data_IF_931373611866
#
_entry.id   IF_931373611866
#
_cell.length_a   1.000
_cell.length_b   1.000
_cell.length_c   1.000
_cell.angle_alpha   90.00
_cell.angle_beta   90.00
_cell.angle_gamma   90.00
#
_symmetry.space_group_name_H-M   'P 1'
#
loop_
_entity.id
_entity.type
_entity.pdbx_description
1 polymer ?
#
# COMPACT_ATOMS: atom_id res chain seq x y z
N UNK A 1 11.75 1.78 43.64
CA UNK A 1 11.95 1.12 42.50
C UNK A 1 13.98 1.08 42.24
N UNK A 2 13.64 -0.57 42.63
CA UNK A 2 15.41 -0.98 42.38
C UNK A 2 16.02 -0.41 40.75
N UNK A 3 17.22 -0.57 40.71
CA UNK A 3 17.66 -0.64 39.69
C UNK A 3 17.28 -1.34 38.20
N UNK A 4 16.87 -2.74 38.30
CA UNK A 4 16.39 -3.67 37.49
C UNK A 4 14.82 -3.21 37.03
N UNK A 5 14.22 -2.73 37.88
CA UNK A 5 12.70 -2.57 37.32
C UNK A 5 12.84 -0.94 36.83
N UNK A 6 13.99 -0.18 36.98
CA UNK A 6 13.89 1.07 36.60
C UNK A 6 14.62 0.85 34.82
N UNK A 7 14.99 -0.68 34.72
CA UNK A 7 15.13 -0.98 33.15
C UNK A 7 14.00 -1.32 32.40
N UNK A 8 13.12 -1.83 33.31
CA UNK A 8 11.96 -2.94 31.97
C UNK A 8 11.01 -2.11 32.19
N UNK A 9 10.74 -1.25 32.63
CA UNK A 9 9.77 -0.02 32.25
C UNK A 9 10.25 0.79 31.27
N UNK A 10 11.56 1.49 31.23
CA UNK A 10 11.94 1.92 30.38
C UNK A 10 11.87 1.36 28.54
N UNK A 11 12.52 -0.09 28.75
CA UNK A 11 12.06 -0.73 27.34
C UNK A 11 11.17 -0.87 27.03
N UNK A 12 9.98 -1.40 27.98
CA UNK A 12 8.43 -1.56 27.51
C UNK A 12 8.15 -0.19 26.80
N UNK A 13 8.24 0.91 27.26
CA UNK A 13 7.49 2.38 26.98
C UNK A 13 8.01 2.83 25.73
N UNK A 14 9.07 2.60 25.68
CA UNK A 14 10.23 2.84 24.34
C UNK A 14 9.92 1.87 23.35
N UNK A 15 9.35 0.46 23.44
CA UNK A 15 9.07 -0.69 22.66
C UNK A 15 7.35 0.24 22.40
N UNK A 16 7.15 0.29 23.01
CA UNK A 16 5.46 0.69 22.77
C UNK A 16 5.21 2.05 22.22
N UNK A 17 5.99 2.90 22.06
CA UNK A 17 5.92 3.93 21.86
C UNK A 17 6.95 3.84 20.24
N UNK A 18 7.97 3.30 20.12
CA UNK A 18 8.21 2.79 18.77
C UNK A 18 7.27 2.08 18.32
N UNK A 19 6.18 1.18 18.40
CA UNK A 19 4.64 0.83 17.91
C UNK A 19 3.93 1.52 17.54
N UNK A 20 3.47 2.82 18.61
CA UNK A 20 2.92 3.55 18.32
C UNK A 20 2.88 4.48 16.83
N UNK A 21 4.76 5.17 16.73
CA UNK A 21 5.05 5.85 16.14
C UNK A 21 5.11 5.20 14.61
N UNK A 22 6.19 3.84 13.98
CA UNK A 22 6.37 3.27 13.74
C UNK A 22 5.92 2.02 13.06
N UNK A 23 5.06 1.26 14.17
CA UNK A 23 4.50 0.16 14.18
C UNK A 23 2.82 -0.07 12.65
N UNK A 24 2.51 -1.07 12.48
CA UNK A 24 1.34 -1.65 11.74
C UNK A 24 0.11 -0.57 11.69
N UNK A 25 -0.88 -0.82 11.26
CA UNK A 25 -2.21 -0.32 11.48
C UNK A 25 -2.97 -1.34 12.48
N UNK A 26 -3.01 -2.34 13.08
CA UNK A 26 -3.63 -2.78 13.89
C UNK A 26 -4.37 -2.44 15.40
N UNK A 27 -3.36 -1.08 15.72
CA UNK A 27 -3.88 -1.01 17.07
C UNK A 27 -4.69 0.55 16.67
N UNK A 28 -5.59 0.77 17.24
CA UNK A 28 -7.10 2.19 17.53
C UNK A 28 -6.09 3.08 17.67
N UNK A 29 -4.69 3.07 19.13
CA UNK A 29 -4.18 4.16 19.07
C UNK A 29 -2.96 4.57 18.03
N UNK A 30 -2.37 3.82 17.28
CA UNK A 30 -1.65 4.20 16.17
C UNK A 30 -2.55 4.53 15.23
N UNK A 31 -3.38 4.35 14.70
CA UNK A 31 -4.13 5.06 13.72
C UNK A 31 -4.93 6.25 13.88
N UNK A 32 -5.12 6.45 15.10
CA UNK A 32 -5.52 7.96 15.62
C UNK A 32 -4.16 9.11 15.82
N UNK A 33 -3.21 8.51 15.92
CA UNK A 33 -1.71 9.11 16.26
C UNK A 33 -1.39 9.63 14.99
N UNK A 34 -1.68 8.05 13.41
CA UNK A 34 -1.21 8.69 12.74
C UNK A 34 -1.77 9.80 11.59
N UNK A 35 -3.12 9.77 12.24
CA UNK A 35 -4.52 10.57 11.31
C UNK A 35 -4.26 11.64 12.27
N UNK A 36 -3.85 12.13 13.58
CA UNK A 36 -4.21 13.07 13.71
C UNK A 36 -2.34 14.11 13.09
N UNK A 37 -1.28 13.30 12.75
CA UNK A 37 -0.03 14.09 12.41
C UNK A 37 -0.60 14.44 11.16
N UNK A 38 -1.33 13.33 10.23
CA UNK A 38 -1.33 13.54 8.68
C UNK A 38 -2.14 14.74 8.71
N UNK A 39 -3.62 15.07 9.54
CA UNK A 39 -4.34 16.09 9.95
C UNK A 39 -3.46 17.35 9.80
N UNK A 40 -2.67 17.45 10.76
CA UNK A 40 -1.80 18.36 11.41
C UNK A 40 -0.88 18.79 10.00
N UNK A 41 -0.58 18.08 9.83
CA UNK A 41 0.45 18.04 8.28
C UNK A 41 -0.23 19.10 7.16
N UNK A 42 -1.51 18.40 6.91
CA UNK A 42 -1.81 18.74 5.83
C UNK A 42 -3.01 20.60 7.00
N UNK A 43 -3.23 20.55 7.86
CA UNK A 43 -3.71 21.72 8.49
C UNK A 43 -2.22 22.82 8.22
N UNK A 44 -1.17 22.52 8.74
CA UNK A 44 -0.02 22.96 8.48
C UNK A 44 0.49 23.86 7.29
N UNK A 45 0.63 23.23 6.21
CA UNK A 45 0.59 23.48 4.71
C UNK A 45 -0.56 24.16 4.09
N UNK A 46 -1.81 24.14 4.42
CA UNK A 46 -2.87 24.83 4.62
C UNK A 46 -3.01 26.37 4.96
N UNK A 47 -2.37 26.26 6.06
CA UNK A 47 -1.85 27.61 6.81
C UNK A 47 -0.71 28.20 6.00
N UNK A 48 0.73 27.65 5.55
CA UNK A 48 1.37 28.51 4.90
C UNK A 48 0.51 28.70 3.14
N UNK A 49 -0.29 28.15 2.97
CA UNK A 49 -0.90 28.46 1.37
C UNK A 49 -1.63 29.54 1.49
N UNK A 50 -2.55 29.42 2.79
CA UNK A 50 -3.43 31.10 2.80
C UNK A 50 -3.01 32.23 3.59
N UNK A 51 -1.73 32.08 4.32
CA UNK A 51 -0.71 32.73 4.38
C UNK A 51 0.19 33.69 3.17
N UNK A 52 0.13 32.95 2.03
CA UNK A 52 0.86 33.21 0.87
C UNK A 52 -0.39 34.65 0.58
N UNK A 53 -1.10 34.54 0.88
CA UNK A 53 -2.11 36.24 0.66
C UNK A 53 -2.22 37.04 1.56
N UNK A 54 -2.07 38.56 0.84
CA UNK A 54 -1.66 39.11 1.98
C UNK A 54 -3.18 39.71 3.10
N UNK A 55 -3.92 39.59 2.10
CA UNK A 55 -5.25 39.90 2.28
C UNK A 55 -5.83 38.78 3.61
N UNK A 56 -5.85 37.65 3.74
CA UNK A 56 -5.20 36.70 5.10
C UNK A 56 -4.53 36.57 6.02
N UNK A 57 -3.46 37.05 5.32
CA UNK A 57 -1.76 37.39 6.38
C UNK A 57 -2.69 37.91 7.39
N UNK A 58 -2.74 39.38 7.14
CA UNK A 58 -3.00 40.89 7.91
C UNK A 58 -4.22 40.65 8.74
N UNK A 59 -5.08 39.59 8.39
CA UNK A 59 -6.46 39.24 9.00
C UNK A 59 -6.30 38.48 9.67
N UNK A 60 -5.67 37.44 9.64
CA UNK A 60 -5.85 36.25 10.46
C UNK A 60 -3.82 35.99 11.10
N UNK A 61 -3.22 36.63 11.15
CA UNK A 61 -1.39 36.19 11.58
C UNK A 61 -1.46 35.62 12.79
N UNK A 62 -1.81 36.05 14.16
CA UNK A 62 -2.12 35.17 14.98
C UNK A 62 -2.24 33.99 14.92
N UNK A 63 -3.22 33.45 13.85
CA UNK A 63 -3.49 32.03 14.24
C UNK A 63 -2.88 31.64 13.57
N UNK A 64 -1.92 32.35 12.25
CA UNK A 64 -1.32 31.61 11.22
C UNK A 64 -0.21 30.61 11.89
N UNK A 65 0.41 31.88 13.37
CA UNK A 65 1.34 31.74 14.13
C UNK A 65 1.59 30.46 14.79
N UNK A 66 0.09 30.58 15.18
CA UNK A 66 -0.19 29.83 16.48
C UNK A 66 -0.71 28.12 16.04
N UNK A 67 -1.08 27.98 14.69
CA UNK A 67 -0.63 26.69 14.07
C UNK A 67 0.99 26.37 13.28
N UNK A 68 1.47 27.19 13.50
CA UNK A 68 3.05 27.33 12.57
C UNK A 68 3.75 26.81 14.30
N UNK A 69 3.30 27.32 15.26
CA UNK A 69 4.15 26.99 16.99
C UNK A 69 3.56 25.50 17.04
N UNK A 70 2.33 24.97 16.83
CA UNK A 70 1.68 24.43 17.54
C UNK A 70 2.18 22.73 16.53
N UNK A 71 2.02 23.19 15.21
CA UNK A 71 2.82 21.97 14.32
C UNK A 71 4.71 21.76 14.43
N UNK A 72 5.07 22.36 14.76
CA UNK A 72 6.51 22.79 15.01
C UNK A 72 6.59 21.63 16.14
N UNK A 73 5.92 22.37 17.48
CA UNK A 73 6.58 21.55 18.92
C UNK A 73 6.10 19.93 18.15
N UNK A 74 4.53 19.76 17.83
CA UNK A 74 4.19 18.50 18.08
C UNK A 74 5.48 17.82 16.92
N UNK A 75 6.10 18.24 15.83
CA UNK A 75 6.53 17.83 15.11
C UNK A 75 8.28 17.48 15.62
N UNK A 76 8.73 18.61 16.15
CA UNK A 76 10.01 18.05 16.81
C UNK A 76 9.76 17.30 18.27
N UNK A 77 8.57 16.73 18.76
CA UNK A 77 8.48 16.06 19.74
C UNK A 77 8.38 14.71 19.03
N UNK A 78 7.80 14.43 18.18
CA UNK A 78 7.71 13.16 17.15
C UNK A 78 9.14 12.87 16.37
N UNK A 79 9.88 13.90 16.11
CA UNK A 79 11.02 13.14 15.93
C UNK A 79 11.80 13.33 16.58
N UNK A 80 11.97 14.23 18.24
CA UNK A 80 12.97 13.17 19.22
C UNK A 80 12.38 11.90 19.58
N UNK A 81 11.31 11.41 19.63
CA UNK A 81 10.70 10.31 19.95
C UNK A 81 11.07 9.48 19.27
N UNK A 82 11.41 9.37 17.98
CA UNK A 82 11.75 8.40 16.57
C UNK A 82 13.48 8.08 17.12
N UNK A 83 14.16 9.49 17.17
CA UNK A 83 15.23 9.42 17.69
C UNK A 83 15.45 8.30 18.83
N UNK A 84 14.93 8.92 19.85
CA UNK A 84 14.97 7.95 20.88
C UNK A 84 14.66 6.43 20.82
N UNK A 85 13.65 6.14 19.90
CA UNK A 85 13.07 4.81 19.96
C UNK A 85 14.71 4.23 19.05
N UNK A 86 14.87 4.59 18.06
CA UNK A 86 15.98 4.37 17.15
C UNK A 86 16.46 3.09 17.53
N UNK A 87 17.18 2.70 18.28
CA UNK A 87 17.69 1.66 18.45
C UNK A 87 17.24 0.03 18.74
N UNK A 88 15.68 0.69 18.62
CA UNK A 88 14.71 -1.24 18.75
C UNK A 88 14.25 -1.13 17.43
N UNK A 89 14.95 -0.22 16.43
CA UNK A 89 14.65 -0.61 14.90
C UNK A 89 15.02 -1.74 14.73
N UNK A 90 14.55 -2.45 13.76
CA UNK A 90 15.02 -4.04 13.30
C UNK A 90 16.35 -3.90 12.29
N UNK A 91 16.19 -2.26 11.73
CA UNK A 91 16.97 -1.82 10.56
C UNK A 91 19.05 -1.39 11.55
N UNK A 92 18.69 -1.60 12.77
CA UNK A 92 19.74 -1.03 13.37
C UNK A 92 19.97 -1.64 14.58
N UNK A 93 19.78 -2.88 14.38
CA UNK A 93 19.97 -3.83 15.45
C UNK A 93 20.78 -4.26 15.95
N UNK A 94 21.72 -4.44 14.60
CA UNK A 94 23.58 -4.57 15.13
C UNK A 94 24.27 -3.96 15.66
N UNK A 95 23.95 -2.15 15.94
CA UNK A 95 24.58 -0.88 15.82
C UNK A 95 24.15 -0.48 17.68
N UNK A 96 25.55 -0.34 18.00
CA UNK A 96 25.22 0.31 19.28
C UNK A 96 24.13 1.23 19.56
N UNK A 97 23.78 2.03 20.49
CA UNK A 97 22.50 2.86 20.75
C UNK A 97 23.09 4.28 19.97
N UNK A 98 24.13 4.58 20.07
CA UNK A 98 24.64 5.84 19.55
C UNK A 98 24.29 5.79 17.88
N UNK A 99 25.70 4.31 17.44
CA UNK A 99 25.85 4.49 16.40
C UNK A 99 23.97 4.17 15.18
N UNK A 100 22.94 3.62 16.20
CA UNK A 100 21.63 3.69 15.89
C UNK A 100 21.06 5.02 15.47
N UNK A 101 21.33 6.26 16.54
CA UNK A 101 20.88 7.20 16.25
C UNK A 101 21.52 8.17 15.43
N UNK A 102 23.17 8.18 15.27
CA UNK A 102 23.27 8.72 14.12
C UNK A 102 23.01 8.03 12.85
N UNK A 103 22.84 7.00 12.52
CA UNK A 103 22.60 6.51 11.33
C UNK A 103 20.91 6.59 10.96
N UNK A 104 19.89 6.82 11.71
CA UNK A 104 18.68 7.41 11.83
C UNK A 104 18.40 8.72 11.57
N UNK A 105 19.34 9.77 11.90
CA UNK A 105 19.79 10.61 11.28
C UNK A 105 19.52 11.19 10.25
N UNK A 106 20.96 10.37 9.59
CA UNK A 106 21.25 10.12 8.07
C UNK A 106 20.53 9.35 7.26
N UNK A 107 18.99 8.56 7.49
CA UNK A 107 18.05 8.34 7.21
C UNK A 107 17.39 9.72 6.39
N UNK A 108 16.89 9.08 4.55
CA UNK A 108 16.22 9.99 4.17
C UNK A 108 14.74 10.45 4.95
N UNK A 109 13.99 9.79 5.90
CA UNK A 109 12.88 9.77 6.41
C UNK A 109 13.11 10.89 8.02
N UNK A 110 13.94 10.47 8.04
CA UNK A 110 14.47 11.58 9.55
C UNK A 110 14.86 13.06 8.61
N UNK A 111 15.68 13.19 7.48
CA UNK A 111 16.16 14.17 6.93
C UNK A 111 14.83 14.98 6.66
N UNK A 112 13.66 14.24 6.43
CA UNK A 112 12.63 15.02 5.71
C UNK A 112 11.98 15.61 7.27
N UNK A 113 11.85 14.90 8.13
CA UNK A 113 11.38 15.04 9.72
C UNK A 113 12.01 16.67 10.06
N UNK A 114 13.73 16.51 10.07
CA UNK A 114 14.72 17.51 10.18
C UNK A 114 14.03 18.89 9.50
N UNK A 115 13.85 18.85 8.22
CA UNK A 115 13.78 20.10 7.24
C UNK A 115 12.23 20.20 7.68
N UNK A 116 11.40 19.67 8.19
CA UNK A 116 10.83 20.38 7.96
C UNK A 116 10.24 21.32 9.75
N UNK A 117 10.87 21.17 10.59
CA UNK A 117 11.64 21.85 12.29
C UNK A 117 12.25 22.69 11.82
N UNK A 118 12.87 22.78 10.64
CA UNK A 118 14.23 23.49 10.65
C UNK A 118 14.08 24.91 10.43
N UNK A 119 13.37 25.53 9.57
CA UNK A 119 12.77 26.89 9.29
C UNK A 119 12.91 27.94 11.31
N UNK A 120 11.84 27.15 11.44
CA UNK A 120 11.94 27.85 12.80
C UNK A 120 13.16 28.07 13.61
N UNK A 121 13.54 26.78 13.77
CA UNK A 121 15.64 27.28 14.27
C UNK A 121 15.89 27.89 13.86
N UNK A 122 16.33 27.89 12.45
CA UNK A 122 16.99 29.05 11.49
C UNK A 122 16.72 30.14 12.00
N UNK A 123 15.40 30.71 12.11
CA UNK A 123 14.44 31.75 11.89
C UNK A 123 15.01 32.57 14.04
N UNK A 124 15.27 31.66 14.43
CA UNK A 124 15.13 31.81 15.96
C UNK A 124 16.61 32.04 16.21
N UNK A 125 17.95 31.72 15.51
CA UNK A 125 19.43 31.65 15.68
C UNK A 125 19.64 32.92 14.60
N UNK A 126 19.21 32.99 13.91
CA UNK A 126 19.32 33.81 12.68
C UNK A 126 18.46 34.55 12.15
N UNK A 127 19.20 36.13 11.64
CA UNK A 127 18.22 37.00 11.25
C UNK A 127 17.45 36.68 10.03
N UNK A 128 17.00 35.18 9.37
CA UNK A 128 17.26 35.11 7.83
C UNK A 128 16.04 35.48 7.54
N UNK A 129 16.16 36.08 6.17
CA UNK A 129 14.49 36.66 5.71
C UNK A 129 13.49 35.21 5.50
N UNK A 130 12.43 35.95 5.69
CA UNK A 130 11.41 35.20 5.76
C UNK A 130 10.81 34.32 5.11
N UNK A 131 10.90 35.41 3.96
CA UNK A 131 10.53 34.69 2.47
C UNK A 131 10.88 33.53 1.94
N UNK A 132 12.22 33.03 2.47
CA UNK A 132 12.83 31.73 1.61
C UNK A 132 12.34 31.16 2.90
N UNK A 133 12.49 30.88 4.42
CA UNK A 133 12.07 30.45 5.25
C UNK A 133 10.76 29.52 5.14
N UNK A 134 9.69 30.49 4.31
CA UNK A 134 8.17 29.87 3.85
C UNK A 134 8.25 28.98 2.43
N UNK A 135 8.98 28.88 1.76
CA UNK A 135 9.38 27.82 1.10
C UNK A 135 9.60 26.34 1.71
N UNK A 136 10.70 26.76 2.48
CA UNK A 136 11.05 25.44 3.17
C UNK A 136 9.96 24.72 4.37
N UNK A 137 8.83 26.15 4.96
CA UNK A 137 7.47 24.98 5.67
C UNK A 137 6.87 24.27 4.73
N UNK A 138 6.96 24.98 3.45
CA UNK A 138 6.13 23.43 2.36
C UNK A 138 6.59 21.78 2.07
N UNK A 139 8.26 22.09 2.61
CA UNK A 139 8.63 20.99 2.82
C UNK A 139 7.56 20.27 3.60
N UNK A 140 7.06 20.21 4.67
CA UNK A 140 6.08 19.55 5.38
C UNK A 140 5.43 18.80 4.42
N UNK A 141 4.96 19.11 3.68
CA UNK A 141 4.29 17.81 2.52
C UNK A 141 4.87 16.95 2.15
N UNK A 142 5.53 16.59 2.22
CA UNK A 142 7.15 15.81 1.92
C UNK A 142 6.63 14.63 3.21
N UNK A 143 6.19 15.38 4.43
CA UNK A 143 6.03 14.16 5.68
C UNK A 143 4.98 13.25 5.57
N UNK A 144 4.41 13.94 4.62
CA UNK A 144 3.19 12.61 4.51
C UNK A 144 3.71 11.39 3.62
N UNK A 145 4.66 11.43 2.94
CA UNK A 145 5.40 10.31 2.21
C UNK A 145 5.37 9.18 3.40
N UNK A 146 6.07 9.01 4.70
CA UNK A 146 6.26 8.39 5.52
C UNK A 146 4.65 7.55 5.99
N UNK A 147 3.39 8.02 5.66
CA UNK A 147 2.36 7.69 6.03
C UNK A 147 1.86 7.02 5.03
N UNK A 148 2.35 7.57 3.61
CA UNK A 148 1.77 6.94 2.41
C UNK A 148 2.41 5.43 2.05
N UNK A 149 1.31 4.68 1.81
CA UNK A 149 2.27 3.26 1.52
C UNK A 149 2.18 3.33 0.18
N UNK A 150 1.94 3.81 -0.39
CA UNK A 150 2.21 4.04 -2.05
C UNK A 150 3.24 5.27 -2.53
N UNK A 151 3.81 6.02 -1.49
CA UNK A 151 4.88 6.94 -1.83
C UNK A 151 5.59 5.84 -1.47
N UNK A 152 5.97 5.34 -0.76
CA UNK A 152 7.00 3.70 -0.01
C UNK A 152 7.38 3.05 -1.46
N UNK A 153 6.22 2.79 -2.58
CA UNK A 153 6.15 2.10 -3.12
C UNK A 153 6.93 2.75 -4.82
N UNK A 154 6.51 3.75 -4.38
CA UNK A 154 6.97 4.98 -5.90
C UNK A 154 8.67 5.04 -5.44
N UNK A 155 8.62 5.09 -3.89
CA UNK A 155 10.72 5.66 -3.45
C UNK A 155 11.00 4.20 -4.01
N UNK A 156 10.41 3.14 -3.79
CA UNK A 156 11.39 1.74 -3.95
C UNK A 156 10.94 1.52 -5.36
N UNK A 157 10.47 1.84 -6.18
CA UNK A 157 10.60 1.72 -7.60
C UNK A 157 11.27 3.00 -8.45
N UNK A 158 11.23 4.12 -7.45
CA UNK A 158 12.37 4.93 -8.18
C UNK A 158 14.32 4.45 -7.57
N UNK A 159 14.06 3.65 -6.66
CA UNK A 159 15.75 2.99 -6.29
C UNK A 159 16.01 2.05 -6.78
N UNK A 160 14.86 1.26 -7.29
CA UNK A 160 15.13 -0.01 -7.93
C UNK A 160 15.49 0.26 -9.21
N UNK A 161 14.90 1.22 -10.11
CA UNK A 161 15.27 1.22 -11.53
C UNK A 161 16.39 2.64 -11.57
N UNK A 162 16.79 3.30 -10.68
CA UNK A 162 17.92 4.39 -10.82
C UNK A 162 18.81 4.20 -11.68
N UNK A 163 19.31 3.45 -12.22
CA UNK A 163 20.20 3.23 -13.63
C UNK A 163 19.48 3.11 -14.30
N UNK A 164 18.51 2.56 -15.12
CA UNK A 164 17.44 2.61 -16.32
C UNK A 164 16.89 4.46 -16.61
N UNK A 165 16.42 4.94 -15.09
CA UNK A 165 15.70 6.19 -15.57
C UNK A 165 16.84 7.36 -15.46
N UNK A 166 18.07 6.62 -14.80
CA UNK A 166 19.68 7.79 -15.28
C UNK A 166 19.71 8.03 -16.63
N UNK A 167 19.90 6.29 -17.74
CA UNK A 167 19.83 6.46 -18.80
C UNK A 167 19.04 7.08 -19.46
N UNK A 168 17.84 6.92 -19.64
CA UNK A 168 17.04 8.03 -19.90
C UNK A 168 17.01 9.15 -19.90
N UNK A 169 17.46 9.85 -18.69
CA UNK A 169 17.31 11.13 -18.84
C UNK A 169 18.63 11.45 -19.59
N UNK A 170 19.42 10.76 -19.22
CA UNK A 170 21.00 11.06 -20.10
C UNK A 170 20.99 11.30 -21.73
N UNK A 171 19.52 10.50 -22.03
CA UNK A 171 18.96 10.38 -23.51
C UNK A 171 18.25 11.58 -23.90
N UNK A 172 17.32 11.74 -22.96
CA UNK A 172 16.50 12.94 -22.72
C UNK A 172 17.42 14.31 -22.82
N UNK A 173 18.53 14.61 -22.19
CA UNK A 173 19.24 15.41 -21.97
C UNK A 173 20.02 15.63 -23.53
N UNK A 174 20.57 14.36 -24.08
CA UNK A 174 21.00 14.28 -25.41
C UNK A 174 19.98 14.54 -26.40
N UNK A 175 18.86 14.15 -26.26
CA UNK A 175 17.79 15.00 -27.86
C UNK A 175 17.39 16.59 -27.35
N UNK A 176 17.91 16.90 -26.15
CA UNK A 176 17.77 18.68 -25.97
C UNK A 176 18.54 19.16 -26.50
N UNK A 177 19.81 19.05 -26.27
CA UNK A 177 21.44 19.74 -26.56
C UNK A 177 20.97 19.48 -28.38
N UNK A 178 21.11 18.15 -28.77
CA UNK A 178 20.60 17.81 -30.13
C UNK A 178 20.15 18.86 -30.87
N UNK A 179 18.54 19.25 -30.12
CA UNK A 179 17.47 19.48 -30.95
C UNK A 179 17.72 21.41 -30.67
N UNK A 180 17.98 21.39 -29.59
CA UNK A 180 18.85 22.81 -29.30
C UNK A 180 19.67 23.47 -30.07
N UNK A 181 20.93 22.21 -30.36
CA UNK A 181 22.04 23.30 -31.02
C UNK A 181 21.57 23.04 -32.93
N UNK A 182 20.74 22.01 -33.13
CA UNK A 182 19.63 22.17 -34.34
C UNK A 182 19.43 23.55 -34.85
N UNK A 183 17.97 23.92 -33.95
CA UNK A 183 17.34 24.80 -34.11
C UNK A 183 18.13 26.33 -33.92
N UNK A 184 19.42 26.11 -33.18
CA UNK A 184 19.98 27.57 -32.91
C UNK A 184 21.04 27.45 -34.60
N UNK A 185 21.54 26.58 -35.29
CA UNK A 185 22.07 26.85 -36.56
C UNK A 185 20.90 27.48 -37.50
N UNK A 186 19.87 26.94 -37.34
CA UNK A 186 18.54 27.11 -38.32
C UNK A 186 18.14 28.26 -38.52
N UNK A 187 17.97 28.53 -37.32
CA UNK A 187 17.45 29.98 -36.72
C UNK A 187 17.83 31.32 -36.24
N UNK A 188 18.75 31.36 -35.52
CA UNK A 188 19.75 32.33 -34.87
C UNK A 188 20.14 33.27 -35.82
N UNK A 189 19.65 33.14 -36.77
CA UNK A 189 20.11 34.71 -37.86
C UNK A 189 18.62 35.42 -37.91
N UNK A 190 17.70 34.41 -38.04
CA UNK A 190 16.12 34.62 -38.18
C UNK A 190 15.30 35.19 -36.83
N UNK A 191 16.24 34.92 -35.75
CA UNK A 191 15.18 35.05 -34.58
C UNK A 191 16.59 34.81 -33.13
N UNK A 192 17.71 35.68 -33.28
CA UNK A 192 19.06 36.29 -32.80
C UNK A 192 18.18 36.34 -31.16
N UNK A 193 17.34 37.01 -30.41
CA UNK A 193 16.59 37.39 -29.12
C UNK A 193 16.03 35.62 -28.70
N UNK A 194 15.88 34.72 -29.41
CA UNK A 194 14.84 33.58 -28.99
C UNK A 194 16.39 32.42 -29.17
N UNK A 195 16.64 32.43 -30.35
CA UNK A 195 17.40 31.07 -30.62
C UNK A 195 18.91 31.62 -31.02
N UNK A 196 19.41 32.62 -30.64
CA UNK A 196 20.82 33.46 -30.58
C UNK A 196 21.95 32.53 -29.72
N UNK A 197 21.95 31.44 -29.17
CA UNK A 197 22.34 30.54 -28.37
C UNK A 197 22.00 29.14 -28.11
N UNK A 198 22.87 28.11 -27.94
CA UNK A 198 22.34 27.15 -27.66
C UNK A 198 21.42 26.41 -25.89
N UNK A 199 22.04 27.46 -24.96
CA UNK A 199 21.14 27.59 -23.53
C UNK A 199 19.79 27.65 -23.98
N UNK A 200 19.79 29.28 -24.69
CA UNK A 200 18.51 29.95 -25.27
C UNK A 200 17.57 28.75 -25.86
N UNK A 201 17.79 28.44 -26.96
CA UNK A 201 17.67 27.42 -27.90
C UNK A 201 17.12 25.78 -27.10
N UNK A 202 17.48 25.73 -26.13
CA UNK A 202 17.22 24.19 -24.95
C UNK A 202 16.18 24.93 -23.98
N UNK A 203 15.42 25.92 -24.29
CA UNK A 203 14.28 26.47 -23.28
C UNK A 203 12.96 25.65 -24.23
N UNK A 204 13.20 26.06 -25.26
CA UNK A 204 12.80 25.55 -26.28
C UNK A 204 12.09 24.38 -27.28
N UNK A 205 13.74 23.75 -26.45
CA UNK A 205 14.03 22.16 -26.87
C UNK A 205 13.44 21.38 -25.45
N UNK A 206 12.93 21.92 -24.55
CA UNK A 206 12.58 21.22 -23.10
C UNK A 206 11.42 21.78 -23.35
N UNK A 207 10.86 22.57 -23.29
CA UNK A 207 9.29 22.97 -23.74
C UNK A 207 8.58 21.92 -24.86
N UNK A 208 9.22 21.89 -25.90
CA UNK A 208 8.63 20.98 -27.27
C UNK A 208 8.86 19.03 -26.80
N UNK A 209 10.16 18.61 -26.24
CA UNK A 209 10.27 17.93 -25.84
C UNK A 209 9.37 16.83 -24.99
N UNK A 210 9.54 17.53 -24.19
CA UNK A 210 8.48 17.49 -23.08
C UNK A 210 6.53 17.61 -23.10
N UNK A 211 6.63 17.92 -24.76
CA UNK A 211 4.96 18.11 -24.91
C UNK A 211 4.32 19.13 -24.41
N UNK A 212 4.63 20.41 -23.57
CA UNK A 212 4.41 21.38 -22.67
C UNK A 212 3.68 22.27 -24.03
N UNK A 213 4.38 22.52 -25.09
CA UNK A 213 4.36 23.88 -25.85
C UNK A 213 3.69 24.96 -25.34
N UNK A 214 4.19 25.71 -24.55
CA UNK A 214 3.85 27.24 -24.40
C UNK A 214 3.26 28.05 -25.26
N UNK A 215 3.72 28.07 -26.37
CA UNK A 215 3.94 28.99 -27.85
C UNK A 215 4.75 30.59 -27.65
N UNK A 216 5.41 30.41 -26.49
CA UNK A 216 5.99 31.76 -26.29
C UNK A 216 7.05 31.93 -27.66
N UNK A 217 7.53 30.55 -27.77
CA UNK A 217 9.22 30.56 -29.00
C UNK A 217 8.67 29.32 -30.31
N UNK A 218 8.68 29.79 -31.27
CA UNK A 218 8.44 28.64 -32.44
C UNK A 218 9.29 29.73 -33.51
N UNK A 219 10.07 28.30 -34.31
CA UNK A 219 10.64 28.71 -35.73
C UNK A 219 10.08 28.72 -37.09
N UNK A 220 10.54 29.82 -37.31
CA UNK A 220 10.03 30.51 -38.33
C UNK A 220 9.92 30.01 -40.10
N UNK A 221 11.10 29.72 -40.19
CA UNK A 221 12.09 28.99 -41.10
C UNK A 221 11.36 27.82 -41.35
N UNK A 222 11.53 27.63 -42.52
CA UNK A 222 11.22 26.35 -43.40
C UNK A 222 12.28 25.35 -42.76
N UNK A 223 13.22 25.20 -42.40
CA UNK A 223 14.11 24.24 -42.07
C UNK A 223 14.36 23.95 -40.53
N UNK A 224 13.65 25.28 -39.34
CA UNK A 224 13.50 25.23 -38.00
C UNK A 224 12.13 24.39 -38.06
N UNK A 225 10.93 24.39 -39.00
CA UNK A 225 10.08 24.15 -39.02
C UNK A 225 9.99 22.37 -38.96
N UNK A 226 10.92 21.49 -40.08
CA UNK A 226 11.28 20.65 -40.22
C UNK A 226 11.94 20.08 -39.10
N UNK A 227 12.64 21.07 -38.25
CA UNK A 227 13.59 20.38 -37.48
C UNK A 227 12.40 20.23 -36.27
N UNK A 228 11.83 21.01 -36.27
CA UNK A 228 10.63 21.23 -35.07
C UNK A 228 9.68 19.92 -35.08
N UNK A 229 9.53 19.49 -36.29
CA UNK A 229 8.63 18.39 -36.62
C UNK A 229 9.40 16.88 -36.03
N UNK A 230 10.61 16.99 -36.40
CA UNK A 230 11.51 15.64 -36.27
C UNK A 230 11.65 15.73 -34.44
N UNK A 231 11.86 17.07 -34.12
CA UNK A 231 11.79 17.22 -32.26
C UNK A 231 10.48 16.62 -31.73
N UNK A 232 9.25 16.82 -32.09
CA UNK A 232 8.30 16.56 -31.61
C UNK A 232 7.98 15.31 -31.79
N UNK A 233 8.19 14.44 -32.81
CA UNK A 233 8.58 13.01 -32.82
C UNK A 233 8.78 12.64 -31.46
N UNK A 234 10.20 12.62 -31.79
CA UNK A 234 11.76 12.59 -30.97
C UNK A 234 11.09 12.92 -29.26
N UNK A 235 10.50 13.48 -28.75
CA UNK A 235 9.83 13.94 -27.66
C UNK A 235 9.09 13.09 -27.18
N UNK A 236 7.74 12.82 -28.29
CA UNK A 236 7.06 11.91 -27.99
C UNK A 236 7.38 10.17 -27.64
N UNK A 237 8.25 10.22 -28.66
CA UNK A 237 8.63 8.55 -28.61
C UNK A 237 9.73 8.39 -27.24
N UNK A 238 10.58 9.12 -27.12
CA UNK A 238 11.33 9.52 -25.48
C UNK A 238 10.79 9.35 -23.87
N UNK A 239 9.70 10.54 -24.33
CA UNK A 239 9.32 10.46 -23.05
C UNK A 239 8.33 8.83 -22.73
N UNK A 240 7.59 7.90 -23.41
CA UNK A 240 7.43 6.32 -23.38
C UNK A 240 8.51 5.72 -22.35
N UNK A 241 9.43 6.27 -22.99
CA UNK A 241 10.58 5.19 -21.93
C UNK A 241 10.60 5.53 -20.15
N UNK A 242 10.87 6.57 -19.90
CA UNK A 242 10.55 6.67 -18.25
C UNK A 242 9.32 6.12 -17.96
N UNK A 243 8.12 6.78 -18.29
CA UNK A 243 6.83 6.25 -17.84
C UNK A 243 6.54 4.51 -18.06
N UNK A 244 7.05 4.13 -19.20
CA UNK A 244 6.72 2.33 -19.20
C UNK A 244 7.65 1.66 -18.33
N UNK A 245 9.13 2.15 -17.89
CA UNK A 245 10.08 1.96 -16.96
C UNK A 245 9.55 2.08 -15.40
N UNK A 246 8.96 2.68 -14.97
CA UNK A 246 8.48 3.52 -13.88
C UNK A 246 6.76 2.43 -13.48
N UNK A 247 5.97 2.50 -14.60
CA UNK A 247 4.51 1.59 -14.70
C UNK A 247 5.38 0.35 -14.49
N UNK A 248 6.24 -0.67 -15.19
CA UNK A 248 6.14 -1.88 -14.96
C UNK A 248 7.15 -2.05 -13.44
N UNK A 249 7.92 -1.58 -13.50
CA UNK A 249 8.53 -1.60 -11.87
C UNK A 249 7.70 -1.44 -10.72
N UNK A 250 6.30 -0.42 -10.74
CA UNK A 250 5.45 -0.12 -9.97
C UNK A 250 4.66 -1.55 -9.94
N UNK A 251 3.76 -1.58 -10.86
CA UNK A 251 3.66 -3.49 -11.23
C UNK A 251 4.10 -4.28 -10.44
N UNK A 252 5.41 -4.68 -10.97
CA UNK A 252 6.25 -5.40 -10.24
C UNK A 252 7.17 -5.24 -8.78
N UNK A 253 6.71 -4.06 -8.40
CA UNK A 253 6.74 -3.85 -7.16
C UNK A 253 5.29 -4.41 -6.00
N UNK A 254 4.19 -3.82 -6.88
CA UNK A 254 2.77 -4.51 -6.28
C UNK A 254 2.62 -5.78 -6.14
N UNK A 255 3.21 -6.25 -7.34
CA UNK A 255 3.13 -7.87 -7.09
C UNK A 255 4.16 -8.59 -6.64
N UNK A 256 5.06 -8.21 -5.90
CA UNK A 256 6.26 -8.82 -5.23
C UNK A 256 5.52 -8.34 -3.86
N UNK A 257 5.11 -7.42 -3.32
CA UNK A 257 4.54 -7.14 -2.46
C UNK A 257 3.30 -8.26 -1.68
N UNK A 258 2.25 -8.30 -2.54
CA UNK A 258 1.64 -9.55 -2.59
C UNK A 258 1.95 -10.25 -2.57
N UNK A 259 2.83 -10.91 -2.80
CA UNK A 259 3.77 -12.40 -2.75
C UNK A 259 4.14 -12.35 -1.31
N UNK A 260 5.19 -11.61 -0.70
CA UNK A 260 5.88 -11.08 0.28
C UNK A 260 4.59 -11.58 1.45
N UNK A 261 3.74 -11.21 1.62
CA UNK A 261 2.28 -10.52 2.13
C UNK A 261 1.74 -12.25 2.17
N UNK A 262 1.22 -12.75 0.88
CA UNK A 262 0.70 -14.29 0.57
C UNK A 262 1.57 -15.24 1.77
N UNK A 263 3.49 -15.23 1.17
CA UNK A 263 3.90 -15.86 1.71
C UNK A 263 4.13 -16.36 3.11
N UNK A 264 4.25 -14.84 3.83
CA UNK A 264 3.84 -15.30 5.31
C UNK A 264 2.94 -15.80 5.88
N UNK A 265 1.47 -15.78 5.32
CA UNK A 265 0.11 -16.06 5.45
C UNK A 265 -0.03 -17.50 5.10
N UNK A 266 0.80 -18.21 4.26
CA UNK A 266 0.98 -19.49 3.60
C UNK A 266 2.01 -20.26 5.02
N UNK A 267 2.97 -19.20 5.08
CA UNK A 267 3.88 -19.98 6.12
C UNK A 267 3.12 -20.34 7.68
N UNK A 268 2.56 -18.98 7.69
CA UNK A 268 1.37 -19.01 9.07
C UNK A 268 0.70 -20.15 9.33
N UNK A 269 -0.35 -20.80 8.04
CA UNK A 269 -1.07 -21.89 8.74
C UNK A 269 -0.05 -23.13 8.66
N UNK A 270 -0.26 -23.95 10.15
CA UNK A 270 -0.12 -25.11 10.18
C UNK A 270 0.08 -26.42 8.90
N UNK A 271 -0.95 -26.51 8.44
CA UNK A 271 -1.16 -27.72 7.27
C UNK A 271 0.27 -27.03 6.26
N UNK A 272 0.84 -25.99 6.05
CA UNK A 272 1.50 -25.79 5.14
C UNK A 272 3.35 -25.68 5.26
N UNK A 273 3.37 -26.02 6.88
CA UNK A 273 4.69 -25.62 7.08
C UNK A 273 5.25 -27.34 7.06
N UNK A 274 5.39 -28.29 6.47
CA UNK A 274 5.67 -29.23 6.15
C UNK A 274 6.32 -28.89 4.42
N UNK A 275 6.42 -27.90 4.16
CA UNK A 275 6.29 -27.52 2.61
C UNK A 275 7.51 -27.25 2.31
N UNK A 276 8.32 -27.62 1.49
CA UNK A 276 9.79 -26.73 1.23
C UNK A 276 9.55 -25.36 0.20
N UNK A 277 10.05 -24.52 0.31
CA UNK A 277 9.83 -23.12 -0.69
C UNK A 277 9.80 -23.65 -1.99
N UNK A 278 10.27 -24.36 -2.89
CA UNK A 278 9.74 -24.84 -4.27
C UNK A 278 7.82 -24.87 -4.20
N UNK A 279 7.31 -25.59 -3.27
CA UNK A 279 6.25 -26.37 -3.14
C UNK A 279 5.19 -24.72 -2.15
N UNK A 280 5.30 -24.20 -1.58
CA UNK A 280 4.96 -23.47 -1.18
C UNK A 280 4.75 -22.08 -2.34
N UNK A 281 6.06 -21.80 -3.41
CA UNK A 281 5.88 -20.85 -4.27
C UNK A 281 4.86 -21.71 -5.34
N UNK A 282 4.89 -23.13 -5.26
CA UNK A 282 4.25 -22.84 -6.73
C UNK A 282 2.51 -23.14 -5.98
N UNK A 283 2.39 -23.36 -4.83
CA UNK A 283 0.73 -23.27 -3.75
C UNK A 283 0.48 -21.85 -4.33
N UNK A 284 1.41 -20.71 -3.84
CA UNK A 284 0.57 -19.36 -3.77
C UNK A 284 0.31 -19.28 -4.89
N UNK A 285 0.38 -19.59 -6.62
CA UNK A 285 -0.21 -19.20 -7.48
C UNK A 285 -1.12 -19.85 -7.31
N UNK A 286 -1.93 -20.62 -6.90
CA UNK A 286 -3.47 -20.80 -6.51
C UNK A 286 -4.38 -19.96 -5.38
N UNK A 287 -3.09 -19.60 -4.66
CA UNK A 287 -4.08 -18.53 -3.87
C UNK A 287 -4.43 -17.08 -3.79
N UNK A 288 -5.50 -16.98 -3.50
CA UNK A 288 -5.95 -15.37 -3.51
C UNK A 288 -5.96 -14.76 -2.08
N UNK A 289 -5.30 -13.97 -1.49
CA UNK A 289 -5.07 -12.90 -0.06
C UNK A 289 -6.07 -12.44 -0.64
N UNK A 290 -6.97 -12.20 0.57
CA UNK A 290 -8.27 -11.45 0.94
C UNK A 290 -8.14 -10.61 2.43
N UNK A 291 -8.70 -9.75 2.49
CA UNK A 291 -8.63 -8.81 4.07
C UNK A 291 -9.95 -8.14 4.16
N UNK A 292 -10.98 -8.79 4.67
CA UNK A 292 -12.30 -8.64 5.55
C UNK A 292 -12.36 -8.05 6.71
N UNK A 293 -12.73 -6.65 6.56
CA UNK A 293 -13.37 -6.25 8.07
C UNK A 293 -14.67 -6.86 8.95
N UNK A 294 -14.43 -6.81 10.17
CA UNK A 294 -15.59 -7.31 11.09
C UNK A 294 -16.72 -7.11 10.70
N UNK A 295 -17.46 -8.20 11.15
CA UNK A 295 -19.08 -8.28 10.67
C UNK A 295 -19.85 -8.31 9.21
N UNK A 296 -18.07 -8.72 8.21
CA UNK A 296 -18.56 -9.34 6.73
C UNK A 296 -18.76 -10.17 6.62
N UNK A 297 -19.93 -10.79 6.16
CA UNK A 297 -20.58 -12.01 5.44
C UNK A 297 -19.37 -12.49 4.91
N UNK A 298 -18.77 -13.77 4.83
CA UNK A 298 -17.65 -14.35 3.97
C UNK A 298 -18.64 -15.30 2.76
N UNK A 299 -19.33 -16.33 3.70
CA UNK A 299 -19.76 -17.31 3.18
C UNK A 299 -21.22 -17.62 3.62
N UNK A 300 -22.49 -17.40 2.80
CA UNK A 300 -24.03 -18.00 2.71
C UNK A 300 -24.29 -19.11 3.26
N UNK A 301 -24.96 -19.57 3.91
CA UNK A 301 -26.07 -20.74 3.76
C UNK A 301 -26.49 -21.05 2.51
N UNK A 302 -26.96 -22.39 1.75
CA UNK A 302 -27.23 -22.12 0.13
C UNK A 302 -26.60 -21.79 -0.78
N UNK A 303 -25.91 -21.15 -0.76
CA UNK A 303 -24.98 -20.83 -1.53
C UNK A 303 -23.86 -21.92 -2.54
N UNK A 304 -23.65 -21.92 -3.80
CA UNK A 304 -22.60 -22.95 -4.61
C UNK A 304 -21.29 -22.68 -3.79
N UNK A 305 -20.14 -24.00 -3.57
CA UNK A 305 -19.14 -23.53 -3.22
C UNK A 305 -18.56 -23.39 -4.55
N UNK A 306 -17.68 -22.78 -4.91
CA UNK A 306 -16.59 -22.30 -5.09
C UNK A 306 -15.39 -22.35 -4.93
N UNK A 307 -14.49 -21.40 -3.59
CA UNK A 307 -13.59 -21.61 -3.09
C UNK A 307 -13.79 -22.48 -1.64
N UNK A 308 -12.28 -22.54 -0.74
CA UNK A 308 -12.01 -22.69 0.33
C UNK A 308 -11.31 -21.95 1.15
N UNK A 309 -11.23 -21.49 2.40
CA UNK A 309 -10.76 -20.21 3.09
C UNK A 309 -9.63 -20.86 4.41
N UNK A 310 -8.75 -20.24 3.93
CA UNK A 310 -7.60 -20.08 5.67
C UNK A 310 -7.51 -18.77 5.93
N UNK A 311 -7.35 -19.47 7.28
CA UNK A 311 -7.41 -18.02 7.95
C UNK A 311 -6.32 -17.75 8.35
N UNK A 312 -5.38 -16.80 7.99
CA UNK A 312 -3.82 -16.14 8.33
C UNK A 312 -3.57 -15.39 9.72
N UNK A 313 -5.06 -14.28 9.84
CA UNK A 313 -5.00 -13.60 10.58
C UNK A 313 -6.49 -12.84 10.83
N UNK A 314 -6.92 -12.86 12.32
CA UNK A 314 -8.04 -12.87 12.82
C UNK A 314 -9.18 -14.08 13.10
N UNK A 315 -10.58 -13.79 13.11
CA UNK A 315 -11.09 -14.90 13.36
C UNK A 315 -12.59 -14.85 12.48
N UNK A 316 -13.29 -15.98 12.80
CA UNK A 316 -14.71 -16.09 11.82
C UNK A 316 -15.46 -16.59 13.04
N UNK A 317 -16.54 -16.50 12.79
CA UNK A 317 -17.89 -17.16 13.35
C UNK A 317 -18.66 -18.12 12.22
N UNK A 318 -18.44 -19.41 12.42
CA UNK A 318 -19.61 -20.10 11.43
C UNK A 318 -20.80 -20.65 12.14
N UNK A 319 -21.73 -19.87 11.83
CA UNK A 319 -23.40 -20.28 12.66
C UNK A 319 -24.08 -21.52 11.82
N UNK A 320 -23.63 -22.29 12.54
CA UNK A 320 -24.69 -23.43 12.77
C UNK A 320 -26.31 -23.68 13.13
N UNK A 321 -26.99 -24.50 12.11
CA UNK A 321 -27.98 -24.87 13.19
C UNK A 321 -28.22 -25.50 14.45
N UNK A 322 -28.16 -24.20 15.43
CA UNK A 322 -28.35 -24.67 16.76
C UNK A 322 -27.10 -24.70 17.26
N UNK A 323 -25.84 -24.19 17.20
CA UNK A 323 -24.67 -23.85 17.87
C UNK A 323 -24.13 -23.04 16.58
N UNK A 324 -22.59 -21.79 17.47
CA UNK A 324 -22.15 -20.97 16.47
C UNK A 324 -20.00 -21.95 16.96
N UNK A 325 -19.60 -21.74 15.95
CA UNK A 325 -17.87 -22.27 15.94
C UNK A 325 -17.29 -21.22 15.84
N UNK A 326 -16.47 -20.96 16.59
CA UNK A 326 -15.35 -19.89 16.09
C UNK A 326 -14.12 -20.48 15.65
N UNK A 327 -13.48 -19.60 14.78
CA UNK A 327 -12.20 -20.34 14.03
C UNK A 327 -11.65 -18.82 13.99
N UNK A 328 -9.84 -19.80 14.42
CA UNK A 328 -9.09 -18.81 14.65
C UNK A 328 -7.43 -18.73 13.21
N UNK A 329 -6.42 -17.47 13.74
CA UNK A 329 -5.53 -18.50 13.13
C UNK A 329 -5.16 -19.64 12.49
N UNK A 330 -4.72 -20.17 11.69
CA UNK A 330 -4.41 -21.55 11.19
C UNK A 330 -5.19 -22.15 11.06
N UNK A 331 -6.65 -22.53 11.22
CA UNK A 331 -7.55 -23.01 10.36
C UNK A 331 -8.37 -22.69 9.62
N UNK A 332 -9.18 -23.54 9.09
CA UNK A 332 -9.74 -22.74 7.54
C UNK A 332 -10.98 -23.95 7.71
N UNK A 333 -12.18 -23.31 6.84
CA UNK A 333 -13.42 -23.83 6.46
C UNK A 333 -13.83 -23.39 4.53
N UNK A 334 -14.89 -24.33 4.52
CA UNK A 334 -15.54 -24.05 3.37
C UNK A 334 -14.89 -25.57 2.64
N UNK A 335 -14.13 -26.47 3.06
CA UNK A 335 -13.83 -27.92 2.69
C UNK A 335 -14.91 -28.35 2.61
N UNK A 336 -15.91 -28.82 3.21
CA UNK A 336 -17.21 -29.26 2.99
C UNK A 336 -17.51 -28.89 1.96
N UNK A 337 -18.36 -28.01 1.82
CA UNK A 337 -19.13 -27.92 0.07
C UNK A 337 -18.44 -28.59 -0.92
N UNK A 338 -17.03 -28.15 -0.95
CA UNK A 338 -16.13 -28.52 -1.99
C UNK A 338 -16.17 -30.03 -1.99
N UNK A 339 -15.54 -30.52 -1.15
CA UNK A 339 -15.37 -32.01 -1.16
C UNK A 339 -16.38 -32.89 -1.51
N UNK A 340 -17.70 -32.71 -0.55
CA UNK A 340 -18.95 -33.03 -1.09
C UNK A 340 -19.71 -33.04 -1.63
N UNK A 341 -19.39 -31.75 -2.86
CA UNK A 341 -19.94 -31.03 -3.86
C UNK A 341 -21.55 -30.90 -3.50
N UNK A 342 -21.50 -30.39 -2.29
CA UNK A 342 -22.73 -29.98 -1.31
C UNK A 342 -23.10 -28.23 -1.58
N UNK A 343 -24.05 -27.54 -1.46
CA UNK A 343 -24.25 -26.08 -0.89
C UNK A 343 -23.94 -25.85 0.39
N UNK A 344 -23.00 -24.37 0.79
CA UNK A 344 -22.68 -24.32 1.89
C UNK A 344 -23.63 -24.36 3.21
N UNK A 345 -23.23 -25.43 4.05
CA UNK A 345 -24.08 -25.70 5.31
C UNK A 345 -24.29 -24.78 6.43
N UNK A 346 -23.23 -23.39 5.80
CA UNK A 346 -23.63 -22.45 7.20
C UNK A 346 -23.29 -21.25 6.71
N UNK A 347 -24.00 -20.09 7.87
CA UNK A 347 -22.97 -18.55 7.41
C UNK A 347 -21.98 -18.68 7.93
N UNK A 348 -20.95 -17.91 7.36
CA UNK A 348 -19.73 -17.51 8.05
C UNK A 348 -19.23 -16.38 8.14
N UNK A 349 -18.75 -15.94 8.90
CA UNK A 349 -18.62 -13.96 9.47
C UNK A 349 -17.42 -13.70 10.32
N UNK A 350 -17.01 -12.60 9.37
CA UNK A 350 -15.36 -12.19 10.25
C UNK A 350 -16.48 -11.04 11.88
N UNK A 351 -15.57 -11.54 12.97
CA UNK A 351 -15.78 -11.07 14.13
C UNK A 351 -15.18 -9.91 14.46
N UNK A 352 -13.42 -9.75 13.85
CA UNK A 352 -12.60 -9.05 13.45
C UNK A 352 -12.43 -8.80 11.93
N UNK A 353 -11.13 -8.06 11.87
CA UNK A 353 -10.70 -7.73 10.87
C UNK A 353 -9.68 -8.95 10.57
N UNK A 354 -10.13 -9.81 9.36
CA UNK A 354 -9.63 -11.16 8.83
C UNK A 354 -9.10 -11.20 7.80
N UNK A 355 -7.40 -11.95 7.77
CA UNK A 355 -7.15 -12.00 6.17
C UNK A 355 -6.84 -13.68 6.18
N UNK A 356 -7.57 -13.96 4.74
CA UNK A 356 -7.44 -15.15 4.19
C UNK A 356 -7.31 -15.53 3.14
N UNK A 357 -6.54 -16.88 2.95
CA UNK A 357 -6.60 -17.28 2.35
C UNK A 357 -7.02 -18.14 1.54
N UNK A 358 -7.21 -17.82 -0.49
CA UNK A 358 -9.17 -18.04 -0.73
C UNK A 358 -8.02 -19.07 -1.82
N UNK A 359 -8.68 -20.38 -1.89
CA UNK A 359 -8.08 -21.52 -2.93
C UNK A 359 -9.79 -21.86 -3.69
N UNK A 360 -9.51 -21.82 -4.48
CA UNK A 360 -11.20 -22.35 -5.87
C UNK A 360 -11.23 -23.70 -5.83
N UNK A 361 -12.19 -24.41 -5.86
CA UNK A 361 -12.37 -25.48 -5.91
C UNK A 361 -11.87 -26.44 -7.12
N UNK A 362 -11.16 -25.69 -8.19
CA UNK A 362 -10.57 -26.16 -9.34
C UNK A 362 -9.08 -26.05 -8.69
N UNK A 363 -8.32 -25.44 -8.68
CA UNK A 363 -7.17 -25.09 -7.81
C UNK A 363 -6.80 -26.06 -6.74
N UNK A 364 -7.84 -26.32 -5.82
CA UNK A 364 -7.80 -27.55 -4.61
C UNK A 364 -7.76 -28.97 -5.48
N UNK A 365 -8.32 -29.38 -6.28
CA UNK A 365 -8.17 -30.53 -6.98
C UNK A 365 -6.52 -30.93 -7.30
N UNK A 366 -6.07 -29.69 -8.27
CA UNK A 366 -4.76 -29.42 -8.70
C UNK A 366 -3.78 -29.82 -7.65
N UNK A 367 -3.94 -29.21 -6.49
CA UNK A 367 -3.09 -29.16 -5.30
C UNK A 367 -2.78 -29.96 -4.72
N UNK A 368 -4.30 -31.19 -4.10
CA UNK A 368 -4.44 -32.41 -4.06
C UNK A 368 -3.82 -33.28 -4.68
N UNK A 369 -3.60 -33.06 -6.02
CA UNK A 369 -2.98 -34.12 -7.36
C UNK A 369 -1.87 -34.39 -7.29
N UNK A 370 -1.31 -33.09 -6.97
CA UNK A 370 0.43 -32.52 -7.09
C UNK A 370 1.28 -32.51 -5.51
N UNK A 371 0.23 -32.69 -4.32
CA UNK A 371 1.14 -32.94 -2.80
C UNK A 371 0.06 -33.45 -2.18
N UNK A 372 0.01 -34.90 -2.06
CA UNK A 372 -1.07 -35.27 -1.92
C UNK A 372 -1.05 -35.79 0.22
N UNK A 373 0.01 -35.08 0.72
CA UNK A 373 0.06 -35.14 1.85
C UNK A 373 -0.83 -33.98 2.73
N UNK A 374 -1.34 -32.74 1.87
CA UNK A 374 -1.95 -31.68 2.21
C UNK A 374 -3.25 -32.40 1.69
N UNK A 375 -3.21 -32.68 0.82
CA UNK A 375 -4.99 -33.51 0.47
C UNK A 375 -5.93 -34.56 1.48
N UNK A 376 -4.11 -35.55 1.87
CA UNK A 376 -4.91 -36.62 3.28
C UNK A 376 -5.33 -35.46 4.32
N UNK A 377 -4.45 -34.19 4.68
CA UNK A 377 -4.75 -33.71 6.27
C UNK A 377 -5.86 -32.89 5.92
N UNK A 378 -6.04 -32.22 4.68
CA UNK A 378 -7.81 -32.01 4.40
C UNK A 378 -8.48 -32.51 4.72
N UNK A 379 -8.81 -33.66 4.39
CA UNK A 379 -9.78 -34.78 3.99
C UNK A 379 -9.84 -35.20 5.42
N UNK A 380 -8.62 -35.26 6.66
CA UNK A 380 -8.92 -36.05 8.12
C UNK A 380 -9.59 -34.85 9.09
N UNK A 381 -9.23 -33.37 8.54
CA UNK A 381 -10.08 -32.57 8.95
C UNK A 381 -11.77 -32.48 9.10
N UNK A 382 -11.88 -32.64 7.36
CA UNK A 382 -12.90 -32.81 7.25
C UNK A 382 -14.08 -34.01 7.52
N UNK A 383 -13.17 -35.49 7.71
CA UNK A 383 -13.95 -36.03 8.13
C UNK A 383 -14.33 -35.51 9.74
N UNK A 384 -13.37 -35.48 10.76
CA UNK A 384 -13.80 -34.89 12.15
C UNK A 384 -14.72 -33.85 12.22
N UNK A 385 -14.94 -32.85 11.49
CA UNK A 385 -16.43 -32.17 11.03
C UNK A 385 -17.47 -32.54 10.71
N UNK A 386 -17.04 -33.59 9.67
CA UNK A 386 -18.55 -34.36 9.01
C UNK A 386 -19.52 -35.23 10.13
N UNK A 387 -18.23 -35.80 11.59
CA UNK A 387 -18.56 -36.30 12.26
C UNK A 387 -20.13 -35.61 13.22
N UNK A 388 -19.22 -34.26 12.98
CA UNK A 388 -20.05 -32.61 14.40
C UNK A 388 -21.35 -32.29 13.27
N UNK A 389 -21.12 -32.58 12.17
CA UNK A 389 -22.60 -32.12 11.36
C UNK A 389 -24.26 -32.86 11.26
N UNK A 390 -25.14 -32.15 12.15
CA UNK A 390 -25.86 -33.12 12.16
C UNK A 390 -26.63 -33.86 10.70
N UNK A 391 -26.58 -35.16 11.24
CA UNK A 391 -27.81 -36.09 9.91
C UNK A 391 -28.44 -35.18 9.30
N UNK A 392 -28.83 -34.49 8.38
CA UNK A 392 -29.99 -34.48 7.23
C UNK A 392 -30.16 -35.46 6.43
N UNK A 393 -30.30 -36.86 7.58
CA UNK A 393 -31.32 -38.16 6.65
C UNK A 393 -32.71 -37.91 6.74
N UNK A 394 -33.28 -37.70 6.07
CA UNK A 394 -34.47 -37.94 5.41
C UNK A 394 -34.52 -38.55 3.71
N UNK A 395 -34.80 -39.52 3.25
CA UNK A 395 -35.28 -40.53 3.63
C UNK A 395 -36.12 -41.00 2.24
N UNK A 396 -34.88 -41.67 2.32
CA UNK A 396 -35.82 -42.68 0.45
C UNK A 396 -36.62 -43.93 1.04
N UNK A 397 -37.57 -43.73 1.55
CA UNK A 397 -39.04 -44.61 1.40
C UNK A 397 -40.49 -44.03 1.27
N UNK A 398 -40.41 -43.98 0.07
CA UNK A 398 -42.06 -43.89 -0.84
C UNK A 398 -42.97 -43.20 -0.44
N UNK A 399 -43.08 -42.43 -1.31
CA UNK A 399 -44.75 -42.01 -1.24
C UNK A 399 -44.97 -42.20 -2.99
N UNK A 400 -45.65 -43.23 -3.32
CA UNK A 400 -46.43 -43.28 -4.10
C UNK A 400 -47.58 -44.31 -3.78
N UNK A 401 -48.24 -44.36 -2.79
CA UNK A 401 -49.22 -45.17 -2.04
C UNK A 401 -50.11 -44.16 -0.97
N UNK A 402 -50.86 -43.29 -1.52
CA UNK A 402 -51.80 -42.60 -0.72
C UNK A 402 -53.14 -41.63 -1.87
N UNK A 403 -52.94 -41.95 -3.19
CA UNK A 403 -54.35 -41.78 -3.64
C UNK A 403 -55.12 -42.28 -4.54
N UNK A 404 -56.19 -43.19 -3.27
CA UNK A 404 -57.58 -43.20 -3.98
C UNK A 404 -58.65 -42.53 -2.69
N UNK A 405 -59.56 -41.72 -3.19
CA UNK A 405 -60.48 -41.31 -2.80
C UNK A 405 -61.58 -42.35 -2.67
N UNK A 406 -61.99 -42.35 -1.39
CA UNK A 406 -63.54 -43.29 -1.22
C UNK A 406 -64.33 -42.15 -0.45
N UNK A 407 -65.09 -41.66 -1.05
CA UNK A 407 -66.33 -41.08 -0.68
C UNK A 407 -67.22 -42.19 -0.38
N UNK A 408 -68.69 -41.86 1.06
CA UNK A 408 -69.34 -42.74 1.15
C UNK A 408 -70.83 -42.97 0.95
N UNK A 409 -71.04 -44.00 0.01
CA UNK A 409 -73.03 -44.95 0.54
C UNK A 409 -74.28 -43.78 0.55
N UNK A 410 -74.96 -44.46 -0.66
CA UNK A 410 -76.56 -44.71 0.28
C UNK A 410 -76.78 -45.90 -0.43
N UNK A 411 -77.45 -47.05 0.37
CA UNK A 411 -78.46 -47.96 -0.49
C UNK A 411 -80.05 -47.63 -0.59
N UNK A 412 -80.46 -48.43 -1.75
CA UNK A 412 -81.84 -49.24 -1.77
C UNK A 412 -82.69 -49.00 -3.26
N UNK A 413 -82.84 -49.49 -3.78
CA UNK A 413 -83.48 -50.11 -5.24
C UNK A 413 -83.07 -49.64 -6.28
#
# INVERSE_FOLDING_TARGET
MTKPERRHWYYRLRQRVHFVLDGGSHDRATRFVHRALIALVALSVLSVILESVPAYDRQFRRLFLAVEYLAVTVFTIEYLLRLWCAPDHTAYSEKSAAGARLAFIASGSAMIDLLTILPVFISFFFAADLRVLLILRLLRFFKLARYSAGIRTMIAVMEAERKALLATGILLFGAVLFSASAIHIAEHDAQPENFGSIPAAMWWAIVTITTVGYGDVTPITLAGRMIASVTMVTGYVMLGLPVGIVATAFAEEIHRREFVVTWGMVASVPLFRTLDASAIAEIMRYLSAQSVPAGTLIVRRGDIAQSMYFIAEGEVEVELPGESVRLGVGQFFGEMAILHETPRTANVRATQTTKLLILDAYDLQTLITRTPEIGQSIRDVAATRSELAPDEQHGDLIESELEEPVPPQQPVL
#
